data_IF_871191098925
#
_entry.id   IF_871191098925
#
_cell.length_a   1.000
_cell.length_b   1.000
_cell.length_c   1.000
_cell.angle_alpha   90.00
_cell.angle_beta   90.00
_cell.angle_gamma   90.00
#
_symmetry.space_group_name_H-M   'P 1'
#
loop_
_entity.id
_entity.type
_entity.pdbx_description
1 polymer ?
#
# COMPACT_ATOMS: atom_id res chain seq x y z
N UNK A 1 -14.16 -20.17 -45.57
CA UNK A 1 -12.99 -20.12 -46.62
C UNK A 1 -11.86 -21.45 -45.93
N UNK A 2 -11.07 -21.91 -47.11
CA UNK A 2 -10.33 -22.89 -47.25
C UNK A 2 -9.02 -22.45 -46.38
N UNK A 3 -7.96 -23.15 -46.09
CA UNK A 3 -6.86 -22.34 -45.56
C UNK A 3 -5.89 -22.21 -46.95
N UNK A 4 -6.39 -22.31 -47.95
CA UNK A 4 -5.03 -22.18 -49.06
C UNK A 4 -5.66 -20.83 -49.42
N UNK A 5 -7.30 -20.43 -49.76
CA UNK A 5 -7.29 -19.29 -49.93
C UNK A 5 -6.58 -18.07 -48.82
N UNK A 6 -7.28 -18.00 -46.97
CA UNK A 6 -6.35 -17.06 -46.25
C UNK A 6 -4.98 -17.24 -47.22
N UNK A 7 -4.10 -18.45 -47.10
CA UNK A 7 -2.58 -18.40 -47.25
C UNK A 7 -2.24 -17.19 -48.64
N UNK A 8 -3.15 -16.97 -49.50
CA UNK A 8 -2.84 -16.53 -50.64
C UNK A 8 -3.17 -14.81 -50.24
N UNK A 9 -4.47 -14.79 -49.24
CA UNK A 9 -4.28 -13.06 -48.96
C UNK A 9 -3.44 -12.99 -47.98
N UNK A 10 -2.74 -13.62 -47.47
CA UNK A 10 -1.71 -13.07 -46.28
C UNK A 10 -0.63 -12.60 -47.20
N UNK A 11 0.06 -13.30 -47.83
CA UNK A 11 1.24 -12.92 -48.96
C UNK A 11 1.15 -11.29 -49.39
N UNK A 12 -0.50 -10.77 -49.30
CA UNK A 12 -1.22 -9.13 -50.32
C UNK A 12 -1.14 -8.25 -49.29
N UNK A 13 -1.00 -9.20 -47.88
CA UNK A 13 -0.91 -8.12 -46.84
C UNK A 13 0.83 -7.45 -46.29
N UNK A 14 0.23 -6.04 -45.70
CA UNK A 14 1.42 -5.51 -45.11
C UNK A 14 2.48 -6.21 -44.09
N UNK A 15 3.43 -6.15 -44.27
CA UNK A 15 4.52 -6.81 -43.03
C UNK A 15 3.95 -6.20 -41.67
N UNK A 16 4.25 -7.40 -40.84
CA UNK A 16 3.78 -6.55 -39.56
C UNK A 16 5.38 -6.14 -38.32
N UNK A 17 5.25 -5.41 -37.95
CA UNK A 17 6.64 -4.88 -37.44
C UNK A 17 6.10 -6.08 -35.88
N UNK A 18 6.99 -6.84 -35.15
CA UNK A 18 7.34 -7.40 -33.66
C UNK A 18 7.64 -6.76 -32.86
N UNK A 19 7.42 -7.29 -32.19
CA UNK A 19 7.67 -6.75 -30.69
C UNK A 19 9.78 -6.58 -30.17
N UNK A 20 10.07 -7.47 -31.40
CA UNK A 20 11.80 -7.61 -31.18
C UNK A 20 12.15 -6.30 -32.90
N UNK A 21 11.41 -5.96 -32.77
CA UNK A 21 11.34 -4.55 -33.39
C UNK A 21 11.79 -5.49 -35.58
N UNK A 22 11.72 -6.57 -35.36
CA UNK A 22 11.46 -7.08 -37.02
C UNK A 22 10.17 -7.33 -37.76
N UNK A 23 10.54 -6.82 -38.95
CA UNK A 23 9.45 -7.10 -40.41
C UNK A 23 8.70 -8.43 -40.47
N UNK A 24 8.60 -8.99 -39.90
CA UNK A 24 7.69 -10.16 -40.31
C UNK A 24 6.48 -10.40 -41.45
N UNK A 25 5.96 -11.34 -41.99
CA UNK A 25 5.12 -11.77 -42.88
C UNK A 25 3.91 -11.46 -41.83
N UNK A 26 2.68 -11.33 -42.61
CA UNK A 26 1.58 -11.53 -41.68
C UNK A 26 1.00 -12.76 -42.10
N UNK A 27 0.44 -13.00 -40.54
CA UNK A 27 0.02 -14.29 -40.30
C UNK A 27 -1.40 -14.72 -39.27
N UNK A 28 -2.17 -14.78 -40.05
CA UNK A 28 -3.95 -14.86 -39.40
C UNK A 28 -3.50 -15.69 -38.52
N UNK A 29 -3.22 -16.87 -38.58
CA UNK A 29 -3.42 -17.98 -37.10
C UNK A 29 -2.52 -17.05 -35.93
N UNK A 30 -1.90 -16.24 -35.90
CA UNK A 30 -1.50 -15.27 -34.71
C UNK A 30 -2.72 -14.29 -33.98
N UNK A 31 -3.60 -14.10 -35.14
CA UNK A 31 -4.72 -13.85 -34.44
C UNK A 31 -5.61 -14.57 -34.26
N UNK A 32 -6.08 -15.53 -34.57
CA UNK A 32 -6.91 -16.63 -34.13
C UNK A 32 -6.33 -17.34 -32.95
N UNK A 33 -4.98 -17.63 -32.49
CA UNK A 33 -4.34 -18.23 -31.23
C UNK A 33 -4.82 -17.16 -29.88
N UNK A 34 -4.49 -15.89 -30.88
CA UNK A 34 -4.31 -14.65 -29.53
C UNK A 34 -6.05 -14.70 -29.05
N UNK A 35 -6.83 -14.63 -29.80
CA UNK A 35 -8.37 -14.69 -29.56
C UNK A 35 -9.02 -15.56 -28.65
N UNK A 36 -8.53 -16.93 -29.24
CA UNK A 36 -8.61 -18.32 -28.48
C UNK A 36 -8.00 -17.89 -26.97
N UNK A 37 -6.89 -17.95 -26.93
CA UNK A 37 -6.08 -17.55 -25.67
C UNK A 37 -6.25 -16.87 -24.91
N UNK A 38 -6.06 -15.84 -25.07
CA UNK A 38 -6.78 -14.27 -24.57
C UNK A 38 -8.02 -13.85 -24.27
N UNK A 39 -9.13 -14.13 -25.49
CA UNK A 39 -10.58 -13.60 -25.12
C UNK A 39 -11.61 -14.97 -24.89
N UNK A 40 -10.84 -16.45 -24.72
CA UNK A 40 -11.58 -17.47 -24.62
C UNK A 40 -12.18 -18.01 -25.90
N UNK A 41 -12.34 -17.03 -26.93
CA UNK A 41 -13.71 -17.28 -27.70
C UNK A 41 -13.14 -18.33 -28.94
N UNK A 42 -14.34 -18.85 -29.36
CA UNK A 42 -14.16 -20.19 -30.13
C UNK A 42 -13.41 -20.34 -31.31
N UNK A 43 -12.76 -21.43 -32.04
CA UNK A 43 -12.23 -21.43 -32.80
C UNK A 43 -12.74 -20.46 -34.18
N UNK A 44 -14.12 -21.41 -34.47
CA UNK A 44 -14.76 -20.78 -35.76
C UNK A 44 -15.18 -19.32 -35.44
N UNK A 45 -15.32 -18.89 -34.33
CA UNK A 45 -15.75 -17.34 -34.50
C UNK A 45 -14.06 -16.58 -34.72
N UNK A 46 -13.37 -16.96 -33.83
CA UNK A 46 -11.33 -16.49 -34.13
C UNK A 46 -11.33 -16.34 -35.38
N UNK A 47 -11.82 -17.71 -36.58
CA UNK A 47 -11.56 -17.54 -37.69
C UNK A 47 -12.61 -16.12 -38.18
N UNK A 48 -13.81 -16.01 -38.00
CA UNK A 48 -14.15 -15.26 -38.72
C UNK A 48 -13.84 -13.31 -38.44
N UNK A 49 -13.55 -13.40 -37.29
CA UNK A 49 -12.87 -12.22 -36.69
C UNK A 49 -11.82 -11.90 -37.55
N UNK A 50 -10.28 -12.87 -37.57
CA UNK A 50 -9.59 -13.09 -38.31
C UNK A 50 -10.15 -12.22 -39.83
N UNK A 51 -10.68 -13.17 -40.66
CA UNK A 51 -11.30 -12.91 -42.02
C UNK A 51 -11.60 -11.30 -42.36
N UNK A 52 -12.32 -10.75 -41.16
CA UNK A 52 -12.80 -9.69 -41.63
C UNK A 52 -11.94 -8.30 -41.36
N UNK A 53 -10.71 -9.03 -39.96
CA UNK A 53 -9.64 -8.07 -39.82
C UNK A 53 -8.91 -7.79 -41.38
N UNK A 54 -8.74 -8.96 -41.97
CA UNK A 54 -7.59 -9.01 -42.74
C UNK A 54 -8.53 -8.19 -43.94
N UNK A 55 -9.77 -8.31 -44.49
CA UNK A 55 -11.00 -7.31 -45.20
C UNK A 55 -10.14 -5.69 -44.77
N UNK A 56 -10.42 -5.10 -43.34
CA UNK A 56 -9.98 -4.08 -43.32
C UNK A 56 -8.46 -3.65 -43.26
N UNK A 57 -7.83 -4.24 -43.07
CA UNK A 57 -6.45 -4.32 -43.48
C UNK A 57 -6.42 -4.12 -44.88
N UNK A 58 -6.82 -4.73 -45.59
CA UNK A 58 -6.50 -4.90 -47.02
C UNK A 58 -7.61 -3.46 -47.62
N UNK A 59 -8.35 -2.80 -47.42
CA UNK A 59 -9.28 -1.69 -47.31
C UNK A 59 -8.48 -0.69 -46.97
N UNK A 60 -7.59 -0.54 -46.04
CA UNK A 60 -7.21 0.69 -45.33
C UNK A 60 -5.78 0.92 -46.02
N UNK A 61 -5.45 0.87 -47.21
CA UNK A 61 -4.13 1.33 -47.70
C UNK A 61 -2.98 1.36 -46.66
N UNK A 62 -2.50 0.44 -45.17
CA UNK A 62 -1.51 0.91 -44.27
C UNK A 62 -0.41 -0.07 -45.01
N UNK A 63 1.08 0.78 -44.60
CA UNK A 63 2.07 0.78 -45.45
C UNK A 63 2.78 -0.64 -44.70
N UNK A 64 2.24 -0.55 -43.32
CA UNK A 64 3.54 -1.28 -42.41
C UNK A 64 2.13 -1.73 -41.13
N UNK A 65 1.74 -2.97 -40.29
CA UNK A 65 1.56 -3.18 -39.27
C UNK A 65 2.33 -2.63 -37.71
N UNK A 66 1.15 -3.10 -37.08
CA UNK A 66 1.72 -3.48 -35.72
C UNK A 66 0.94 -4.26 -34.74
N UNK A 67 1.45 -5.17 -33.63
CA UNK A 67 0.59 -5.99 -32.73
C UNK A 67 -0.72 -4.92 -32.38
N UNK A 68 -0.52 -4.04 -31.74
CA UNK A 68 -1.51 -2.87 -31.11
C UNK A 68 -2.14 -2.63 -31.97
N UNK A 69 -2.15 -1.98 -33.65
CA UNK A 69 -2.99 -2.06 -34.39
C UNK A 69 -3.88 -2.89 -35.17
N UNK A 70 -3.47 -4.37 -35.04
CA UNK A 70 -4.24 -5.23 -35.39
C UNK A 70 -4.84 -5.69 -34.81
N UNK A 71 -4.51 -5.55 -32.80
CA UNK A 71 -5.17 -5.69 -32.18
C UNK A 71 -6.74 -4.57 -31.77
N UNK A 72 -6.46 -3.49 -31.87
CA UNK A 72 -7.18 -2.44 -32.08
C UNK A 72 -8.23 -2.74 -33.31
N UNK A 73 -7.94 -3.44 -34.55
CA UNK A 73 -8.69 -3.87 -35.33
C UNK A 73 -9.67 -4.86 -34.94
N UNK A 74 -9.08 -6.09 -34.28
CA UNK A 74 -9.56 -6.87 -33.73
C UNK A 74 -11.16 -6.22 -32.81
N UNK A 75 -10.42 -5.98 -31.58
CA UNK A 75 -11.19 -5.01 -30.99
C UNK A 75 -12.66 -4.35 -31.77
N UNK A 76 -12.33 -3.95 -32.71
CA UNK A 76 -13.67 -2.66 -33.33
C UNK A 76 -14.30 -4.26 -34.09
N UNK A 77 -13.64 -5.06 -34.56
CA UNK A 77 -14.73 -6.38 -35.26
C UNK A 77 -15.25 -7.12 -34.47
N UNK A 78 -14.80 -7.15 -32.62
CA UNK A 78 -15.40 -7.97 -31.78
C UNK A 78 -17.00 -7.55 -31.23
N UNK A 79 -16.67 -5.70 -31.47
CA UNK A 79 -17.61 -5.04 -31.04
C UNK A 79 -18.56 -5.14 -31.82
N UNK A 80 -18.10 -5.16 -33.10
CA UNK A 80 -19.29 -5.35 -34.46
C UNK A 80 -20.28 -6.40 -34.57
N UNK A 81 -19.42 -7.49 -33.85
CA UNK A 81 -20.11 -9.02 -33.94
C UNK A 81 -20.98 -9.27 -32.44
N UNK A 82 -21.02 -8.28 -31.34
CA UNK A 82 -21.79 -8.28 -30.19
C UNK A 82 -21.15 -9.72 -28.95
N UNK A 83 -19.59 -9.39 -29.26
CA UNK A 83 -18.71 -10.12 -28.49
C UNK A 83 -18.09 -9.18 -27.39
N UNK A 84 -19.09 -8.89 -26.16
CA UNK A 84 -18.72 -7.66 -25.53
C UNK A 84 -17.90 -7.95 -24.44
N UNK A 85 -17.91 -9.31 -24.10
CA UNK A 85 -17.14 -9.20 -22.65
C UNK A 85 -16.09 -10.23 -23.43
N UNK A 86 -16.11 -11.02 -24.53
CA UNK A 86 -14.52 -11.14 -25.10
C UNK A 86 -13.47 -9.68 -25.65
N UNK A 87 -14.45 -9.22 -26.11
CA UNK A 87 -13.86 -7.33 -26.34
C UNK A 87 -13.11 -7.22 -25.18
N UNK A 88 -13.48 -7.14 -24.17
CA UNK A 88 -13.36 -6.36 -22.72
C UNK A 88 -11.80 -7.70 -22.46
N UNK A 89 -12.06 -8.96 -22.13
CA UNK A 89 -10.67 -9.37 -22.43
C UNK A 89 -9.88 -9.20 -23.08
N UNK A 90 -9.84 -8.82 -24.69
CA UNK A 90 -8.85 -8.72 -25.48
C UNK A 90 -8.74 -7.13 -25.44
N UNK A 91 -9.26 -6.41 -24.83
CA UNK A 91 -8.58 -4.91 -24.93
C UNK A 91 -7.70 -4.61 -24.21
N UNK A 92 -6.84 -3.83 -24.73
CA UNK A 92 -5.36 -3.06 -24.20
C UNK A 92 -5.56 -2.05 -23.23
N UNK A 93 -5.25 -2.26 -22.40
CA UNK A 93 -5.38 -0.89 -21.19
C UNK A 93 -3.68 -0.11 -21.83
N UNK A 94 -4.12 1.43 -21.39
CA UNK A 94 -2.78 2.51 -21.50
C UNK A 94 -3.11 3.59 -21.89
N UNK A 95 -1.86 4.70 -21.70
CA UNK A 95 -2.31 5.57 -21.33
C UNK A 95 -1.99 6.26 -23.30
N UNK A 96 -3.03 7.33 -23.75
CA UNK A 96 -2.60 8.13 -24.85
C UNK A 96 -1.41 8.83 -25.03
N UNK A 97 -1.14 8.65 -25.53
CA UNK A 97 0.55 9.61 -26.40
C UNK A 97 0.52 10.92 -25.57
N UNK A 98 -0.59 11.28 -26.18
CA UNK A 98 -1.27 13.23 -25.50
C UNK A 98 -1.38 13.23 -24.23
N UNK A 99 -1.69 12.40 -23.62
CA UNK A 99 -2.04 12.47 -22.27
C UNK A 99 -0.72 11.96 -21.22
N UNK A 100 0.25 10.91 -21.70
CA UNK A 100 1.02 10.75 -21.18
C UNK A 100 2.07 12.06 -21.21
N UNK A 101 2.15 12.55 -22.68
CA UNK A 101 3.18 13.83 -22.73
C UNK A 101 2.40 14.90 -21.58
N UNK A 102 1.19 15.08 -21.61
CA UNK A 102 0.91 16.19 -20.76
C UNK A 102 1.64 15.54 -19.18
N UNK A 103 1.16 14.25 -18.47
CA UNK A 103 2.06 13.55 -17.48
C UNK A 103 3.49 13.64 -17.26
N UNK A 104 4.23 14.00 -17.99
CA UNK A 104 5.95 13.89 -18.08
C UNK A 104 5.77 15.23 -17.68
N UNK A 105 5.76 16.57 -18.69
CA UNK A 105 5.53 17.30 -18.61
C UNK A 105 5.27 18.37 -17.26
N UNK A 106 3.80 17.96 -16.94
CA UNK A 106 2.96 18.51 -15.98
C UNK A 106 2.74 17.95 -15.02
N UNK A 107 3.32 17.22 -14.57
CA UNK A 107 2.31 15.71 -13.18
C UNK A 107 1.57 16.33 -12.02
N UNK A 108 2.03 17.48 -11.67
CA UNK A 108 1.61 18.14 -10.59
C UNK A 108 0.08 18.39 -10.72
N UNK A 109 -0.23 18.66 -12.29
CA UNK A 109 -1.35 19.30 -12.59
C UNK A 109 -2.52 17.95 -12.67
N UNK A 110 -2.04 16.54 -12.81
CA UNK A 110 -2.61 15.70 -12.57
C UNK A 110 -3.21 14.32 -11.39
N UNK A 111 -2.79 15.16 -10.33
CA UNK A 111 -3.23 14.93 -8.95
C UNK A 111 -3.93 15.12 -8.01
N UNK A 112 -4.66 14.83 -7.39
CA UNK A 112 -5.10 15.52 -6.27
C UNK A 112 -3.98 15.07 -4.77
N UNK A 113 -3.49 14.21 -4.75
CA UNK A 113 -2.18 13.99 -4.04
C UNK A 113 -1.10 14.80 -3.55
N UNK A 114 -1.44 15.59 -2.00
CA UNK A 114 -0.73 16.36 -2.05
C UNK A 114 0.80 16.30 -1.53
N UNK A 115 0.35 15.08 -1.30
CA UNK A 115 1.96 14.14 -0.90
C UNK A 115 3.07 13.74 -2.29
N UNK A 116 2.42 13.84 -2.99
CA UNK A 116 2.96 13.57 -4.35
C UNK A 116 3.91 15.22 -4.37
N UNK A 117 5.09 14.58 -5.13
CA UNK A 117 6.07 15.72 -5.85
C UNK A 117 6.99 15.89 -7.38
N UNK A 118 7.08 16.80 -7.81
CA UNK A 118 7.68 16.54 -9.27
C UNK A 118 8.91 15.61 -9.35
N UNK A 119 8.65 14.39 -9.45
CA UNK A 119 9.66 13.64 -9.62
C UNK A 119 9.61 12.28 -10.28
N UNK A 120 10.12 11.70 -10.91
CA UNK A 120 10.37 10.35 -12.26
C UNK A 120 9.20 9.29 -11.75
N UNK A 121 9.64 8.88 -10.22
CA UNK A 121 8.32 8.34 -9.87
C UNK A 121 6.98 8.82 -9.53
N UNK A 122 6.58 9.70 -9.42
CA UNK A 122 5.33 10.31 -9.47
C UNK A 122 5.22 9.97 -10.73
N UNK A 123 5.65 10.15 -11.83
CA UNK A 123 5.28 9.98 -13.37
C UNK A 123 4.90 8.74 -13.56
N UNK A 124 5.85 7.60 -13.17
CA UNK A 124 6.00 6.16 -13.15
C UNK A 124 4.36 5.74 -12.18
N UNK A 125 4.29 6.30 -11.00
CA UNK A 125 2.81 6.30 -10.08
C UNK A 125 1.66 6.60 -11.24
N UNK A 126 1.45 8.00 -11.72
CA UNK A 126 0.44 8.65 -12.53
C UNK A 126 -0.04 7.53 -13.74
N UNK A 127 1.43 7.07 -14.54
CA UNK A 127 1.21 6.43 -15.19
C UNK A 127 0.66 4.87 -14.98
N UNK A 128 1.02 4.34 -13.83
CA UNK A 128 0.49 3.08 -13.57
C UNK A 128 -1.11 3.19 -13.21
N UNK A 129 -1.72 4.38 -12.22
CA UNK A 129 -2.76 4.71 -11.62
C UNK A 129 -3.41 4.65 -13.01
N UNK A 130 -3.52 5.41 -13.63
CA UNK A 130 -4.27 5.38 -14.97
C UNK A 130 -4.64 4.24 -15.79
N UNK A 131 -3.57 3.10 -15.77
CA UNK A 131 -3.61 1.86 -16.63
C UNK A 131 -4.13 0.62 -15.63
N UNK A 132 -3.81 0.81 -14.63
CA UNK A 132 -4.32 -0.10 -13.07
C UNK A 132 -5.81 0.33 -13.03
N UNK A 133 -6.15 1.59 -12.89
CA UNK A 133 -7.31 2.07 -12.68
C UNK A 133 -8.84 1.47 -13.66
N UNK A 134 -7.65 2.25 -15.10
CA UNK A 134 -8.48 0.95 -16.08
C UNK A 134 -9.06 -0.43 -16.48
N UNK A 135 -7.92 -1.24 -15.61
CA UNK A 135 -7.71 -2.78 -15.54
C UNK A 135 -8.72 -3.13 -14.59
N UNK A 136 -8.77 -2.16 -13.60
CA UNK A 136 -9.75 -2.74 -12.01
C UNK A 136 -11.34 -2.51 -12.67
N UNK A 137 -11.79 -1.72 -12.89
CA UNK A 137 -12.89 -1.68 -13.71
C UNK A 137 -13.32 -2.49 -15.09
N UNK A 138 -12.36 -3.02 -16.14
CA UNK A 138 -12.56 -3.36 -17.17
C UNK A 138 -12.53 -5.38 -16.07
N UNK A 139 -12.08 -5.52 -14.77
CA UNK A 139 -12.33 -6.65 -14.36
C UNK A 139 -13.02 -7.18 -13.25
N UNK A 140 -13.29 -6.15 -12.57
CA UNK A 140 -14.47 -6.23 -11.65
C UNK A 140 -16.12 -6.29 -12.24
N UNK A 141 -17.03 -6.80 -11.28
CA UNK A 141 -18.83 -7.12 -11.93
C UNK A 141 -19.04 -5.67 -12.55
N UNK A 142 -19.58 -5.55 -13.85
CA UNK A 142 -19.80 -4.02 -14.34
C UNK A 142 -20.73 -3.27 -13.69
N UNK A 143 -21.69 -3.76 -12.71
CA UNK A 143 -22.60 -2.82 -11.87
C UNK A 143 -21.66 -2.15 -10.87
N UNK A 144 -20.68 -2.60 -10.24
CA UNK A 144 -19.76 -2.17 -9.11
C UNK A 144 -18.72 -1.16 -10.25
N UNK A 145 -18.52 -0.90 -11.04
CA UNK A 145 -17.37 -0.64 -11.97
C UNK A 145 -18.92 1.04 -12.16
N UNK A 146 -19.95 0.57 -12.85
CA UNK A 146 -20.95 1.72 -13.28
C UNK A 146 -21.47 2.54 -11.60
N UNK A 147 -21.44 1.89 -10.44
CA UNK A 147 -21.43 2.00 -9.09
C UNK A 147 -20.51 3.58 -8.98
N UNK A 148 -19.17 2.94 -9.22
CA UNK A 148 -18.29 3.63 -8.79
C UNK A 148 -18.29 5.33 -9.63
N UNK A 149 -18.35 5.02 -10.73
CA UNK A 149 -18.57 5.68 -11.78
C UNK A 149 -19.70 6.93 -12.13
N UNK A 150 -20.89 6.65 -11.28
CA UNK A 150 -22.21 7.11 -10.69
C UNK A 150 -22.21 7.62 -9.41
N UNK A 151 -21.07 7.73 -9.11
CA UNK A 151 -20.53 7.97 -7.27
C UNK A 151 -21.71 7.30 -6.34
N UNK A 152 -22.37 6.16 -6.56
CA UNK A 152 -22.98 5.36 -5.51
C UNK A 152 -22.32 4.86 -4.94
N UNK A 153 -20.89 4.78 -4.79
CA UNK A 153 -20.04 4.17 -3.69
C UNK A 153 -18.31 4.84 -4.76
N UNK A 154 -18.03 4.77 -3.44
CA UNK A 154 -16.33 5.13 -4.25
C UNK A 154 -15.08 4.08 -3.40
N UNK A 155 -14.22 3.41 -4.29
CA UNK A 155 -13.81 1.97 -4.27
C UNK A 155 -12.23 3.23 -4.46
N UNK A 156 -11.40 2.92 -2.77
CA UNK A 156 -10.30 3.69 -2.77
C UNK A 156 -9.17 2.97 -3.50
N UNK A 157 -7.85 3.61 -3.47
CA UNK A 157 -7.04 3.00 -4.32
C UNK A 157 -7.20 2.25 -5.13
N UNK A 158 -8.56 2.34 -5.66
CA UNK A 158 -8.81 1.49 -6.74
C UNK A 158 -7.19 0.79 -8.03
N UNK A 159 -6.92 1.66 -7.80
CA UNK A 159 -5.56 1.89 -9.11
C UNK A 159 -4.73 0.61 -8.50
N UNK A 160 -5.00 -0.03 -6.81
CA UNK A 160 -4.23 -1.26 -6.36
C UNK A 160 -5.13 -2.35 -6.55
N UNK A 161 -6.42 -2.31 -6.10
CA UNK A 161 -7.01 -3.08 -6.20
C UNK A 161 -6.96 -4.65 -6.35
N UNK A 162 -6.49 -5.10 -7.43
CA UNK A 162 -5.39 -6.12 -7.88
C UNK A 162 -4.58 -6.64 -7.24
N UNK A 163 -3.92 -5.82 -6.97
CA UNK A 163 -2.14 -5.83 -7.01
C UNK A 163 -1.80 -5.14 -5.43
N UNK A 164 -2.30 -5.66 -4.11
CA UNK A 164 -2.35 -4.61 -3.14
C UNK A 164 -3.40 -5.05 -2.23
N UNK A 165 -3.25 -5.28 -0.81
CA UNK A 165 -3.94 -4.99 0.38
C UNK A 165 -4.04 -3.48 0.39
N UNK A 166 -5.10 -3.13 1.38
CA UNK A 166 -4.83 -1.35 1.23
C UNK A 166 -4.55 -1.36 2.87
N UNK A 167 -4.63 -1.84 4.07
CA UNK A 167 -3.25 -1.40 5.03
C UNK A 167 -3.31 -2.35 6.16
N UNK A 168 -2.04 -2.00 6.92
CA UNK A 168 -2.04 -2.81 8.42
C UNK A 168 -1.57 -1.94 8.83
N UNK A 169 -2.12 -2.71 10.46
CA UNK A 169 -1.35 -2.30 11.43
C UNK A 169 -0.79 -3.76 12.51
N UNK A 170 0.32 -3.18 12.42
CA UNK A 170 1.63 -4.64 12.91
C UNK A 170 1.91 -4.62 14.32
N UNK A 171 2.07 -5.71 14.72
CA UNK A 171 2.54 -6.28 16.05
C UNK A 171 4.13 -6.17 16.06
N UNK A 172 4.20 -5.03 16.43
CA UNK A 172 5.67 -4.97 16.51
C UNK A 172 6.66 -5.86 17.35
N UNK A 173 6.18 -6.87 18.25
CA UNK A 173 6.88 -8.03 18.62
C UNK A 173 7.22 -9.33 17.77
N UNK A 174 6.54 -9.18 16.67
CA UNK A 174 7.14 -10.47 15.66
C UNK A 174 8.35 -10.05 15.34
N UNK A 175 8.39 -8.36 14.99
CA UNK A 175 9.50 -7.97 14.20
C UNK A 175 10.95 -8.09 15.04
N UNK A 176 10.13 -7.93 16.60
CA UNK A 176 11.39 -8.26 17.49
C UNK A 176 11.66 -9.44 17.96
N UNK A 177 10.85 -10.34 17.41
CA UNK A 177 11.48 -11.76 17.51
C UNK A 177 11.94 -12.61 16.64
N UNK A 178 11.92 -11.89 15.44
CA UNK A 178 11.78 -12.75 14.28
C UNK A 178 12.94 -11.81 13.79
N UNK A 179 13.33 -10.50 13.65
CA UNK A 179 14.18 -9.73 12.88
C UNK A 179 13.18 -8.95 11.54
N UNK A 180 14.04 -8.63 10.36
CA UNK A 180 13.74 -8.28 9.20
C UNK A 180 13.68 -8.87 8.15
N UNK A 181 13.46 -9.66 7.20
CA UNK A 181 13.63 -10.03 6.08
C UNK A 181 12.57 -9.35 4.62
N UNK A 182 12.79 -8.14 3.90
CA UNK A 182 11.85 -7.34 3.79
C UNK A 182 11.91 -7.88 1.94
N UNK A 183 12.31 -8.86 1.68
CA UNK A 183 11.71 -9.68 0.28
C UNK A 183 10.79 -10.77 0.92
N UNK A 184 11.17 -11.42 2.33
CA UNK A 184 10.40 -12.20 2.54
C UNK A 184 10.72 -14.07 2.26
N UNK A 185 11.93 -14.13 1.21
CA UNK A 185 12.35 -14.84 1.10
C UNK A 185 13.77 -15.48 1.83
N UNK A 186 13.98 -15.10 2.75
CA UNK A 186 15.26 -15.30 3.84
C UNK A 186 16.22 -14.89 3.32
N UNK A 187 16.19 -13.65 2.58
CA UNK A 187 17.56 -12.21 2.26
C UNK A 187 18.01 -13.25 0.68
N UNK A 188 16.88 -13.56 0.19
CA UNK A 188 17.25 -14.09 -1.13
C UNK A 188 17.38 -12.73 -2.65
N UNK A 189 16.72 -11.65 -2.02
CA UNK A 189 17.06 -10.00 -2.69
C UNK A 189 17.37 -9.02 -2.21
N UNK A 190 17.54 -9.45 -1.33
CA UNK A 190 17.67 -8.27 0.59
C UNK A 190 18.49 -8.63 1.44
N UNK A 191 19.18 -7.89 2.25
CA UNK A 191 19.74 -8.78 3.34
C UNK A 191 18.74 -8.80 4.17
N UNK A 192 18.72 -10.05 5.13
CA UNK A 192 18.01 -10.00 6.46
C UNK A 192 18.84 -10.33 7.39
N UNK A 193 17.97 -9.45 8.51
CA UNK A 193 18.72 -9.18 9.74
C UNK A 193 17.97 -10.00 10.61
N UNK A 194 18.49 -10.85 11.71
CA UNK A 194 18.01 -11.27 12.90
C UNK A 194 17.11 -9.97 14.05
N UNK A 195 16.82 -10.93 14.76
CA UNK A 195 16.21 -10.05 16.36
C UNK A 195 17.42 -8.89 16.64
N UNK A 196 16.75 -7.56 16.96
CA UNK A 196 17.74 -6.35 17.31
C UNK A 196 17.85 -6.63 19.02
N UNK A 197 19.27 -5.83 19.19
CA UNK A 197 19.67 -6.58 20.06
C UNK A 197 19.97 -4.99 21.14
N UNK A 198 19.79 -4.10 20.25
CA UNK A 198 19.97 -2.41 20.87
C UNK A 198 19.18 -1.68 20.79
N UNK A 199 18.44 -0.80 20.98
CA UNK A 199 17.90 0.76 20.80
C UNK A 199 17.51 0.87 19.25
N UNK A 200 18.69 1.29 18.84
CA UNK A 200 19.08 1.78 17.66
C UNK A 200 18.89 1.45 16.23
N UNK A 201 18.79 -0.48 16.72
CA UNK A 201 18.70 -1.35 15.77
C UNK A 201 16.96 -1.92 15.60
N UNK A 202 16.31 -2.02 17.14
CA UNK A 202 14.86 -1.99 17.03
C UNK A 202 13.98 -0.66 16.72
N UNK A 203 14.25 0.70 16.53
CA UNK A 203 14.23 1.73 15.76
C UNK A 203 14.38 1.38 14.32
N UNK A 204 15.26 0.95 13.56
CA UNK A 204 15.46 1.20 12.42
C UNK A 204 14.71 -0.25 11.98
N UNK A 205 14.27 -1.37 12.65
CA UNK A 205 13.86 -2.61 12.01
C UNK A 205 12.50 -2.25 11.83
N UNK A 206 12.07 -1.16 13.08
CA UNK A 206 10.89 -0.90 12.94
C UNK A 206 10.46 0.06 11.67
N UNK A 207 11.24 1.31 11.62
CA UNK A 207 11.07 1.83 10.59
C UNK A 207 11.09 1.34 9.19
N UNK A 208 12.58 0.45 9.00
CA UNK A 208 12.88 -0.69 7.27
C UNK A 208 11.31 -1.43 7.31
N UNK A 209 10.49 -2.17 8.32
CA UNK A 209 9.39 -2.67 8.55
C UNK A 209 8.18 -1.94 7.53
N UNK A 210 7.94 -0.92 7.54
CA UNK A 210 7.08 0.06 7.50
C UNK A 210 7.39 0.40 6.02
N UNK A 211 8.88 0.98 5.87
CA UNK A 211 8.64 0.99 3.91
C UNK A 211 8.95 -0.05 3.32
N UNK A 212 9.11 -1.16 3.69
CA UNK A 212 9.06 -2.18 3.27
C UNK A 212 7.55 -2.64 3.16
N UNK A 213 6.78 -2.76 3.98
CA UNK A 213 5.88 -2.77 3.90
C UNK A 213 4.67 -2.23 3.13
N UNK A 214 4.41 -0.74 2.78
CA UNK A 214 4.65 0.44 1.75
C UNK A 214 4.67 -0.44 0.08
N UNK A 215 5.42 -0.79 -0.33
CA UNK A 215 5.55 -1.65 -1.63
C UNK A 215 4.32 -2.66 -1.81
N UNK A 216 3.58 -3.55 -0.86
CA UNK A 216 3.05 -4.43 -1.19
C UNK A 216 1.38 -3.94 -0.55
N UNK A 217 1.58 -2.34 0.27
CA UNK A 217 0.17 -1.96 0.62
C UNK A 217 -0.17 -0.98 0.15
N UNK A 218 -1.64 -0.20 -0.37
CA UNK A 218 -2.00 0.84 -0.76
C UNK A 218 -2.02 1.58 0.16
N UNK A 219 -2.52 1.69 1.07
CA UNK A 219 -3.03 2.76 2.11
C UNK A 219 -1.75 2.72 3.55
N UNK A 220 -2.13 3.54 4.71
CA UNK A 220 -0.95 3.41 6.00
C UNK A 220 -0.75 2.22 6.83
N UNK A 221 0.49 2.40 7.14
CA UNK A 221 1.00 1.10 8.09
C UNK A 221 1.62 1.84 9.25
N UNK A 222 1.62 0.83 10.03
CA UNK A 222 1.50 1.34 11.65
C UNK A 222 1.57 0.42 12.55
N UNK A 223 1.82 0.93 13.77
CA UNK A 223 2.00 0.16 14.72
C UNK A 223 0.99 -0.05 16.06
N UNK A 224 0.37 -0.86 16.31
CA UNK A 224 -0.63 -0.76 17.96
C UNK A 224 0.50 -0.78 18.95
N UNK A 225 0.34 -0.26 19.88
CA UNK A 225 1.42 -0.58 21.61
C UNK A 225 2.63 -0.26 21.19
N UNK A 226 2.77 1.20 20.59
CA UNK A 226 4.25 0.81 19.79
C UNK A 226 5.45 0.96 21.01
N UNK A 227 4.80 2.33 22.40
CA UNK A 227 6.16 2.73 22.95
C UNK A 227 6.52 1.44 24.02
N UNK A 228 4.93 0.67 24.24
CA UNK A 228 4.92 -0.57 24.93
C UNK A 228 5.85 -1.18 24.87
N UNK A 229 5.72 -1.84 23.50
CA UNK A 229 7.10 -3.14 23.04
C UNK A 229 8.01 -2.41 22.25
N UNK A 230 8.00 -1.28 22.58
CA UNK A 230 9.48 -0.67 22.46
C UNK A 230 10.61 -0.64 24.09
N UNK A 231 9.22 -0.71 25.05
CA UNK A 231 10.07 -0.36 25.93
C UNK A 231 10.93 -0.98 26.82
N UNK A 232 11.14 -2.72 26.54
CA UNK A 232 12.32 -3.44 26.81
C UNK A 232 13.82 -3.01 26.45
N UNK A 233 13.38 -2.05 25.05
CA UNK A 233 14.72 -1.65 24.56
C UNK A 233 15.71 -0.58 24.74
N UNK A 234 14.59 0.32 25.84
CA UNK A 234 14.86 1.18 26.70
C UNK A 234 15.50 1.18 27.86
N UNK A 235 15.36 -0.03 28.23
CA UNK A 235 15.74 -0.67 29.87
C UNK A 235 17.36 -0.06 30.13
N UNK A 236 17.63 1.16 30.78
CA UNK A 236 19.00 1.40 31.72
C UNK A 236 19.42 2.78 30.25
N UNK A 237 18.86 2.92 29.69
CA UNK A 237 19.54 4.36 28.22
C UNK A 237 18.75 5.55 29.59
N UNK A 238 19.43 6.25 29.19
CA UNK A 238 19.23 7.65 29.49
C UNK A 238 18.72 8.54 29.19
N UNK A 239 17.16 9.27 29.60
CA UNK A 239 15.97 10.54 28.85
C UNK A 239 16.65 10.61 27.54
N UNK A 240 18.36 10.79 27.67
CA UNK A 240 18.95 11.80 26.09
C UNK A 240 18.98 10.75 25.27
N UNK A 241 18.98 9.64 25.59
CA UNK A 241 19.18 8.67 24.52
C UNK A 241 17.74 8.30 23.80
N UNK A 242 16.52 7.86 24.89
CA UNK A 242 15.28 7.65 24.32
C UNK A 242 15.06 8.96 23.60
N UNK A 243 15.17 10.04 23.87
CA UNK A 243 14.74 11.01 23.25
C UNK A 243 15.60 11.00 21.51
N UNK A 244 16.57 10.89 21.17
CA UNK A 244 17.50 10.89 20.47
C UNK A 244 17.01 9.35 19.58
N UNK A 245 16.30 8.33 20.06
CA UNK A 245 15.67 7.22 19.31
C UNK A 245 13.99 7.85 18.57
N UNK A 246 13.56 8.47 19.76
CA UNK A 246 12.51 9.08 19.02
C UNK A 246 12.49 9.66 17.96
N UNK A 247 13.68 11.04 18.12
CA UNK A 247 14.03 11.82 17.03
C UNK A 247 14.42 10.66 15.62
N UNK A 248 15.36 9.78 15.44
CA UNK A 248 15.50 9.27 14.56
C UNK A 248 14.55 8.13 13.79
N UNK A 249 13.76 7.84 15.04
CA UNK A 249 12.40 7.50 13.96
C UNK A 249 11.89 8.43 13.40
N UNK A 250 11.00 9.26 13.98
CA UNK A 250 10.46 10.28 13.22
C UNK A 250 11.17 11.15 11.98
N UNK A 251 12.52 10.95 11.58
CA UNK A 251 13.09 12.10 11.22
C UNK A 251 13.21 10.49 9.45
N UNK A 252 13.69 9.47 10.15
CA UNK A 252 14.01 8.27 9.73
C UNK A 252 12.68 7.91 8.29
N UNK A 253 11.29 8.03 8.78
CA UNK A 253 9.78 7.67 8.27
C UNK A 253 9.31 8.98 7.44
N UNK A 254 10.09 10.00 7.86
CA UNK A 254 9.49 11.35 7.07
C UNK A 254 10.63 12.05 6.02
N UNK A 255 11.93 11.11 5.81
CA UNK A 255 13.07 11.43 4.83
C UNK A 255 13.19 9.86 4.58
N UNK A 256 12.53 8.95 3.84
CA UNK A 256 12.16 8.02 3.61
C UNK A 256 11.00 7.86 2.03
N UNK A 257 11.94 9.00 1.30
CA UNK A 257 11.33 8.72 -0.09
C UNK A 257 11.18 7.81 -0.90
N UNK A 258 10.63 6.65 -0.42
CA UNK A 258 10.94 5.42 -1.36
C UNK A 258 9.09 4.64 -1.34
N UNK A 259 8.79 5.38 -0.65
CA UNK A 259 6.88 4.49 -1.20
C UNK A 259 6.29 5.05 -2.43
N UNK A 260 5.35 4.54 -3.12
CA UNK A 260 4.78 4.38 -4.33
C UNK A 260 4.54 5.91 -4.60
N UNK A 261 4.98 6.47 -5.79
CA UNK A 261 5.38 7.78 -6.57
C UNK A 261 6.32 8.72 -6.14
N UNK A 262 7.31 8.18 -5.54
CA UNK A 262 8.17 8.75 -4.30
C UNK A 262 7.90 9.67 -3.64
N UNK A 263 7.34 9.11 -2.53
CA UNK A 263 6.42 9.51 -1.04
C UNK A 263 7.31 9.00 0.00
N UNK A 264 7.26 9.93 0.87
CA UNK A 264 7.19 9.34 2.04
C UNK A 264 6.57 8.33 2.86
N UNK A 265 6.78 7.49 3.85
CA UNK A 265 6.07 6.55 4.42
C UNK A 265 4.66 6.90 5.05
N UNK A 266 3.68 6.91 4.55
CA UNK A 266 2.28 7.13 5.33
C UNK A 266 2.27 6.18 6.80
N UNK A 267 2.98 6.45 7.85
CA UNK A 267 3.10 5.30 8.67
C UNK A 267 2.33 6.19 10.28
N UNK A 268 2.18 4.99 10.91
CA UNK A 268 1.75 5.99 12.21
C UNK A 268 2.04 5.05 13.71
N UNK A 269 2.18 4.99 14.18
CA UNK A 269 2.42 4.63 15.79
C UNK A 269 0.99 5.00 16.75
N UNK A 270 0.47 3.83 17.40
CA UNK A 270 -0.45 4.02 18.89
C UNK A 270 0.63 4.16 20.25
N UNK A 271 0.68 5.57 20.84
CA UNK A 271 0.97 5.59 21.89
C UNK A 271 0.21 5.59 23.16
N UNK A 272 0.59 5.57 24.24
CA UNK A 272 0.05 5.50 25.96
C UNK A 272 1.00 6.15 26.56
N UNK A 273 0.86 6.95 27.30
CA UNK A 273 1.51 7.50 28.22
C UNK A 273 2.32 6.59 28.98
N UNK A 274 1.80 5.14 29.20
CA UNK A 274 2.20 3.84 30.11
C UNK A 274 1.76 2.76 29.61
N UNK A 275 1.72 1.34 30.57
CA UNK A 275 1.60 0.48 30.16
C UNK A 275 0.33 -0.13 30.43
N UNK A 276 -0.13 -0.31 29.16
CA UNK A 276 -1.77 -0.64 28.94
C UNK A 276 -1.94 -1.84 29.70
N UNK A 277 -3.14 -1.89 30.64
CA UNK A 277 -3.65 -2.69 31.50
C UNK A 277 -3.64 -4.12 31.20
N UNK A 278 -3.66 -4.47 30.08
CA UNK A 278 -3.85 -5.63 29.22
C UNK A 278 -2.86 -5.94 28.69
N UNK A 279 -1.98 -5.55 28.29
CA UNK A 279 -0.23 -5.85 28.17
C UNK A 279 0.30 -6.21 29.40
N UNK A 280 0.69 -5.57 30.54
CA UNK A 280 1.17 -5.30 32.26
C UNK A 280 1.55 -6.75 32.21
N UNK A 281 0.55 -7.47 32.12
CA UNK A 281 0.92 -9.15 32.86
C UNK A 281 1.65 -9.90 31.70
N UNK A 282 1.82 -9.54 29.87
CA UNK A 282 2.18 -10.23 29.31
C UNK A 282 3.99 -10.67 28.89
N UNK A 283 4.09 -11.46 28.59
CA UNK A 283 5.51 -11.22 28.95
C UNK A 283 6.33 -10.42 27.51
N UNK A 284 7.28 -10.12 28.05
CA UNK A 284 7.96 -8.84 26.90
C UNK A 284 9.21 -9.75 26.47
N UNK A 285 9.33 -9.14 25.05
CA UNK A 285 9.88 -9.52 24.00
C UNK A 285 11.44 -8.53 24.39
N UNK A 286 12.34 -9.23 25.04
CA UNK A 286 13.63 -8.46 25.59
C UNK A 286 14.48 -8.41 23.72
N UNK A 287 15.84 -7.34 24.11
CA UNK A 287 16.54 -7.42 23.16
C UNK A 287 17.20 -8.99 23.18
N UNK A 288 17.56 -8.84 21.14
CA UNK A 288 17.67 -10.52 21.18
C UNK A 288 16.70 -11.28 21.01
N UNK A 289 15.05 -10.70 20.78
CA UNK A 289 14.26 -12.08 20.48
C UNK A 289 13.74 -13.14 21.67
N UNK A 290 14.22 -12.56 22.99
CA UNK A 290 14.59 -13.50 23.87
C UNK A 290 13.48 -12.82 24.94
N UNK A 291 12.42 -14.18 25.09
CA UNK A 291 11.01 -13.95 26.52
C UNK A 291 11.45 -14.74 27.77
N UNK A 292 10.31 -14.59 28.56
CA UNK A 292 10.00 -15.57 30.08
C UNK A 292 10.90 -15.23 31.06
N UNK A 293 10.79 -14.00 30.89
CA UNK A 293 12.07 -13.40 32.29
C UNK A 293 11.28 -12.40 33.42
N UNK A 294 10.51 -11.38 32.18
CA UNK A 294 10.46 -9.97 32.15
C UNK A 294 8.99 -9.80 31.84
N UNK A 295 7.92 -9.15 32.19
CA UNK A 295 6.64 -8.34 31.72
C UNK A 295 6.76 -7.49 31.23
N UNK A 296 5.83 -6.84 30.08
CA UNK A 296 5.50 -5.20 29.93
C UNK A 296 5.38 -4.31 31.45
N UNK A 297 4.41 -5.04 32.47
CA UNK A 297 4.74 -3.80 33.16
C UNK A 297 5.88 -3.67 33.70
N UNK A 298 6.69 -4.34 33.76
CA UNK A 298 8.29 -4.34 34.37
C UNK A 298 8.77 -2.71 33.68
N UNK A 299 8.19 -2.43 33.03
CA UNK A 299 9.12 -1.25 32.06
C UNK A 299 8.18 0.03 31.99
N UNK A 300 7.24 0.12 32.75
CA UNK A 300 6.22 1.41 32.56
C UNK A 300 6.98 2.86 32.83
N UNK A 301 8.57 3.25 33.67
CA UNK A 301 9.34 4.37 33.16
C UNK A 301 9.87 4.46 31.56
N UNK A 302 10.43 3.21 31.22
CA UNK A 302 10.81 3.57 30.33
C UNK A 302 9.55 3.63 28.94
N UNK A 303 8.49 3.53 28.62
CA UNK A 303 7.28 3.09 28.18
C UNK A 303 6.62 4.76 27.83
N UNK A 304 6.83 5.68 29.56
CA UNK A 304 6.32 7.01 29.93
C UNK A 304 7.30 8.05 29.31
N UNK A 305 8.45 7.91 29.57
CA UNK A 305 9.81 8.38 29.11
C UNK A 305 9.85 8.56 27.17
N UNK A 306 9.94 7.75 26.58
CA UNK A 306 9.63 7.70 25.58
C UNK A 306 8.18 8.29 24.64
N UNK A 307 7.26 8.51 25.61
CA UNK A 307 5.66 8.80 24.48
C UNK A 307 6.38 10.64 24.85
N UNK A 308 6.72 10.71 26.20
CA UNK A 308 7.29 12.26 26.48
C UNK A 308 7.84 13.13 25.45
N UNK A 309 8.87 11.66 24.79
CA UNK A 309 10.34 12.29 24.29
C UNK A 309 10.03 12.28 22.82
N UNK A 310 8.78 11.81 22.52
CA UNK A 310 8.12 11.96 20.97
C UNK A 310 7.48 12.76 20.67
N UNK A 311 6.46 13.36 21.99
CA UNK A 311 5.88 14.74 21.78
C UNK A 311 6.86 15.84 22.18
N UNK A 312 8.29 15.79 22.17
CA UNK A 312 8.93 16.79 22.36
C UNK A 312 9.75 17.15 21.22
N UNK A 313 9.74 15.47 20.88
CA UNK A 313 10.40 15.60 19.08
C UNK A 313 9.41 16.44 18.21
N UNK A 314 8.07 16.06 17.69
CA UNK A 314 7.03 16.25 17.30
C UNK A 314 6.76 17.85 17.63
N UNK A 315 6.57 18.40 18.61
CA UNK A 315 6.26 19.89 18.96
C UNK A 315 7.65 20.73 18.82
N UNK A 316 8.98 20.02 18.91
CA UNK A 316 9.82 20.87 17.67
C UNK A 316 9.86 20.63 16.62
N UNK A 317 9.17 20.51 15.49
CA UNK A 317 9.14 20.04 14.40
C UNK A 317 10.73 19.73 14.10
N UNK A 318 10.68 19.92 12.31
CA UNK A 318 12.03 19.81 11.78
C UNK A 318 13.13 20.91 11.92
N UNK A 319 13.96 20.80 11.66
CA UNK A 319 15.41 22.20 11.69
C UNK A 319 15.26 23.41 11.33
N UNK A 320 13.18 23.65 10.49
CA UNK A 320 12.74 24.84 10.34
C UNK A 320 11.83 25.24 11.29
N UNK A 321 11.62 24.13 12.02
CA UNK A 321 10.36 24.03 12.66
C UNK A 321 9.16 23.47 12.15
N UNK A 322 9.19 23.16 11.08
CA UNK A 322 7.97 22.72 10.35
C UNK A 322 7.25 21.46 11.43
N UNK A 323 5.96 21.35 11.47
CA UNK A 323 5.58 20.31 12.06
C UNK A 323 5.38 18.91 10.90
N UNK A 324 5.95 18.15 11.51
CA UNK A 324 5.85 16.70 11.37
C UNK A 324 4.61 15.70 11.04
N UNK A 325 4.16 15.59 9.71
CA UNK A 325 2.87 14.85 9.52
C UNK A 325 3.11 12.80 10.08
N UNK A 326 4.33 13.12 9.96
CA UNK A 326 4.43 10.91 10.01
C UNK A 326 5.59 11.27 11.27
N UNK A 327 5.24 9.56 11.41
CA UNK A 327 4.46 8.84 11.73
C UNK A 327 3.80 9.50 12.51
N UNK A 328 1.90 9.56 12.10
CA UNK A 328 1.18 9.83 12.89
C UNK A 328 0.98 9.28 14.18
N UNK A 329 1.22 9.94 15.68
CA UNK A 329 0.45 9.43 16.53
C UNK A 329 -0.48 9.93 17.18
N UNK A 330 -1.29 8.52 17.25
CA UNK A 330 -2.32 7.96 17.55
C UNK A 330 -2.06 7.61 19.33
N UNK A 331 -2.75 8.89 19.96
CA UNK A 331 -2.66 8.47 20.91
C UNK A 331 -4.06 7.95 22.01
N UNK A 332 -3.70 6.86 22.50
CA UNK A 332 -5.12 6.35 23.44
C UNK A 332 -5.62 6.86 24.60
N UNK A 333 -7.11 7.37 24.44
CA UNK A 333 -7.32 7.62 25.47
C UNK A 333 -7.95 6.49 26.18
N UNK A 334 -7.43 6.36 27.61
CA UNK A 334 -7.95 5.54 28.54
C UNK A 334 -8.20 6.01 30.29
N UNK A 335 -9.20 5.36 30.46
CA UNK A 335 -9.22 5.70 31.73
C UNK A 335 -8.60 5.70 32.83
N UNK A 336 -7.84 4.74 32.45
CA UNK A 336 -6.26 4.10 33.13
C UNK A 336 -5.13 4.88 33.02
N UNK A 337 -5.01 6.10 32.71
CA UNK A 337 -4.23 7.14 32.09
C UNK A 337 -4.76 8.41 32.58
N UNK A 338 -6.15 8.83 33.23
CA UNK A 338 -6.04 9.94 33.33
C UNK A 338 -6.00 10.12 34.60
N UNK A 339 -4.69 9.91 35.09
CA UNK A 339 -4.44 10.56 36.30
C UNK A 339 -3.55 11.76 36.87
N UNK A 340 -3.18 12.09 37.72
CA UNK A 340 -1.97 13.30 38.05
C UNK A 340 -0.62 12.80 37.56
N UNK A 341 -0.52 11.52 37.69
CA UNK A 341 0.97 11.34 37.28
C UNK A 341 1.42 11.10 35.94
N UNK A 342 0.42 11.24 35.06
CA UNK A 342 0.37 11.61 33.84
C UNK A 342 0.15 13.15 32.93
N UNK A 343 0.13 13.99 34.15
CA UNK A 343 -0.53 15.17 33.64
C UNK A 343 0.46 16.15 32.46
N UNK A 344 1.85 15.61 33.11
CA UNK A 344 2.76 16.82 32.24
C UNK A 344 3.07 15.95 30.95
N UNK A 345 2.39 14.78 30.52
CA UNK A 345 2.22 14.14 29.27
C UNK A 345 1.23 14.75 28.34
N UNK A 346 0.34 14.54 29.21
CA UNK A 346 -0.97 14.82 28.54
C UNK A 346 -0.66 17.26 27.99
N UNK A 347 -0.32 17.41 29.16
CA UNK A 347 0.22 18.69 28.86
C UNK A 347 1.12 19.04 27.84
N UNK A 348 1.87 17.96 27.22
CA UNK A 348 2.86 17.76 26.02
C UNK A 348 2.00 17.62 24.92
N UNK A 349 0.81 16.48 24.89
CA UNK A 349 -0.09 16.22 23.95
C UNK A 349 -0.82 17.33 23.41
N UNK A 350 -1.00 18.10 24.48
CA UNK A 350 -2.09 19.76 24.56
C UNK A 350 -1.24 20.96 23.69
N UNK A 351 0.09 20.58 24.29
CA UNK A 351 0.93 21.83 23.43
C UNK A 351 1.23 21.47 22.16
N UNK A 352 1.15 20.07 21.68
CA UNK A 352 1.27 19.24 20.33
C UNK A 352 -0.27 19.79 19.39
N UNK A 353 -0.85 19.49 20.01
CA UNK A 353 -2.33 19.92 19.50
C UNK A 353 -2.46 21.57 19.12
N UNK A 354 -2.37 22.41 20.14
CA UNK A 354 -2.22 23.87 20.14
C UNK A 354 -1.41 24.50 18.49
N UNK A 355 0.12 23.95 18.81
CA UNK A 355 0.87 24.19 17.86
C UNK A 355 0.57 23.73 16.31
N UNK A 356 0.04 22.63 16.31
CA UNK A 356 0.49 21.89 14.94
C UNK A 356 -0.55 20.80 14.41
N UNK A 357 -1.66 21.06 15.22
CA UNK A 357 -2.95 20.24 14.72
C UNK A 357 -2.82 19.04 14.84
N UNK A 358 -1.97 17.94 15.34
CA UNK A 358 -1.61 16.72 15.93
C UNK A 358 -1.64 16.53 17.53
N UNK A 359 -1.92 15.66 18.24
CA UNK A 359 -1.63 14.38 17.76
C UNK A 359 -3.40 14.08 17.43
N UNK A 360 -3.39 12.75 16.88
CA UNK A 360 -4.82 11.99 16.56
C UNK A 360 -4.93 11.34 17.58
N UNK A 361 -6.52 11.41 18.30
CA UNK A 361 -6.81 10.74 19.32
C UNK A 361 -7.88 9.74 19.18
N UNK A 362 -7.36 8.57 19.64
CA UNK A 362 -8.04 7.47 19.98
C UNK A 362 -9.03 7.29 21.67
N UNK A 363 -10.22 7.61 21.12
CA UNK A 363 -10.74 8.17 22.09
C UNK A 363 -11.77 6.92 22.95
N UNK A 364 -11.08 5.78 23.90
CA UNK A 364 -11.92 4.68 24.58
C UNK A 364 -12.25 5.56 25.70
N UNK A 365 -12.14 6.52 26.43
CA UNK A 365 -13.15 6.93 27.36
C UNK A 365 -14.76 7.19 27.30
N UNK A 366 -15.33 6.63 26.05
CA UNK A 366 -16.78 7.06 25.55
C UNK A 366 -17.56 5.43 25.59
N UNK A 367 -18.36 4.81 24.68
CA UNK A 367 -18.84 3.52 24.52
C UNK A 367 -17.58 2.91 24.09
N UNK A 368 -16.59 3.01 23.77
CA UNK A 368 -15.39 2.03 22.98
C UNK A 368 -14.78 1.49 24.55
N UNK A 369 -15.27 2.03 25.29
CA UNK A 369 -14.67 2.00 26.68
C UNK A 369 -14.28 0.39 27.37
N UNK A 370 -15.10 -0.22 27.00
CA UNK A 370 -14.97 -1.87 27.02
C UNK A 370 -13.88 -2.67 25.84
N UNK A 371 -13.47 -1.91 24.93
CA UNK A 371 -12.43 -2.59 24.47
C UNK A 371 -11.28 -2.43 24.47
N UNK A 372 -10.69 -3.29 24.99
CA UNK A 372 -9.22 -3.95 25.38
C UNK A 372 -8.00 -4.26 24.46
N UNK A 373 -8.36 -5.27 23.90
CA UNK A 373 -7.50 -5.18 22.10
C UNK A 373 -7.99 -4.74 20.81
N UNK A 374 -7.81 -3.59 20.88
CA UNK A 374 -7.67 -2.67 19.35
C UNK A 374 -6.95 -1.38 19.13
N UNK A 375 -6.62 -1.45 17.36
CA UNK A 375 -6.33 0.12 17.04
C UNK A 375 -7.04 0.50 16.17
N UNK A 376 -6.96 2.31 15.82
CA UNK A 376 -7.57 2.42 14.74
C UNK A 376 -6.52 2.43 13.50
N UNK A 377 -6.60 1.63 12.63
CA UNK A 377 -5.74 1.27 11.34
C UNK A 377 -6.09 2.46 10.53
N UNK A 378 -5.51 2.95 9.03
CA UNK A 378 -5.17 3.82 8.54
C UNK A 378 -5.52 5.10 8.87
N UNK A 379 -6.96 6.02 8.24
CA UNK A 379 -7.13 7.27 9.03
C UNK A 379 -8.00 7.57 9.82
N UNK A 380 -9.11 6.10 10.33
CA UNK A 380 -9.97 6.06 11.04
C UNK A 380 -10.62 4.85 11.60
N UNK A 381 -10.36 3.61 10.90
CA UNK A 381 -11.22 2.58 11.11
C UNK A 381 -10.61 1.67 12.30
N UNK A 382 -11.49 1.65 13.40
CA UNK A 382 -11.13 0.78 14.08
C UNK A 382 -11.54 -0.56 14.17
N UNK A 383 -10.30 -1.77 14.77
CA UNK A 383 -10.11 -2.56 14.70
C UNK A 383 -10.27 -3.14 16.28
N UNK A 384 -10.39 -4.43 16.49
CA UNK A 384 -11.01 -4.90 17.39
C UNK A 384 -10.41 -6.93 17.54
N UNK A 385 -10.16 -7.32 18.77
CA UNK A 385 -10.11 -8.26 18.89
C UNK A 385 -11.37 -8.73 20.12
N UNK A 386 -11.64 -8.96 19.84
CA UNK A 386 -13.65 -9.51 20.10
C UNK A 386 -14.18 -10.75 20.59
N UNK A 387 -13.14 -11.58 20.03
CA UNK A 387 -13.64 -13.41 20.38
C UNK A 387 -12.26 -13.73 20.92
N UNK A 388 -12.67 -15.06 21.71
CA UNK A 388 -11.78 -15.63 22.84
C UNK A 388 -10.11 -16.05 21.73
N UNK A 389 -10.36 -16.39 20.23
CA UNK A 389 -9.65 -16.94 19.76
C UNK A 389 -8.57 -15.49 18.86
N UNK A 390 -9.18 -13.97 18.61
CA UNK A 390 -8.79 -13.26 18.10
C UNK A 390 -7.63 -12.48 19.35
N UNK A 391 -8.25 -12.81 21.12
CA UNK A 391 -7.96 -12.47 21.82
C UNK A 391 -6.51 -13.20 22.13
N UNK A 392 -6.43 -14.65 21.93
CA UNK A 392 -5.51 -15.15 22.04
C UNK A 392 -4.46 -15.08 21.09
N UNK A 393 -4.50 -14.46 19.99
CA UNK A 393 -3.38 -14.27 19.08
C UNK A 393 -2.85 -12.69 19.04
N UNK A 394 -3.72 -11.75 19.02
CA UNK A 394 -3.64 -10.76 19.68
C UNK A 394 -2.07 -10.99 21.09
N UNK A 395 -3.02 -11.86 22.08
CA UNK A 395 -1.78 -11.82 23.34
C UNK A 395 -0.04 -12.52 23.17
N UNK A 396 -0.58 -13.69 22.21
CA UNK A 396 0.57 -14.22 21.25
C UNK A 396 1.39 -13.12 20.79
N UNK A 397 0.34 -12.25 19.94
CA UNK A 397 1.62 -11.75 19.27
C UNK A 397 1.62 -11.98 17.65
N UNK A 398 0.67 -12.58 17.47
CA UNK A 398 0.04 -13.11 16.33
C UNK A 398 -0.75 -12.01 14.96
N UNK A 399 -1.32 -10.89 15.82
CA UNK A 399 -2.31 -10.14 15.53
C UNK A 399 -1.59 -9.44 14.54
N UNK A 400 -2.41 -9.12 13.27
CA UNK A 400 -2.24 -8.01 12.31
C UNK A 400 -3.68 -7.21 12.19
N UNK A 401 -3.99 -6.12 12.38
CA UNK A 401 -5.27 -5.39 12.38
C UNK A 401 -4.89 -4.74 10.98
N UNK A 402 -6.01 -4.83 9.88
CA UNK A 402 -6.34 -4.60 8.59
C UNK A 402 -7.34 -4.54 7.68
N UNK A 403 -7.23 -3.97 6.39
CA UNK A 403 -7.99 -4.22 5.64
C UNK A 403 -7.35 -4.53 4.24
N UNK A 404 -7.54 -5.73 3.78
CA UNK A 404 -7.20 -6.08 1.62
C UNK A 404 -8.22 -4.66 1.07
N UNK A 405 -9.16 -3.92 1.32
CA UNK A 405 -9.81 -3.04 0.42
C UNK A 405 -10.97 -2.30 1.41
N UNK A 406 -10.82 -1.10 0.92
CA UNK A 406 -12.06 -0.13 1.39
C UNK A 406 -13.18 0.39 0.46
N UNK A 407 -14.57 0.70 0.58
CA UNK A 407 -15.37 0.91 -0.40
C UNK A 407 -15.97 1.54 0.28
N UNK A 408 -16.87 2.89 0.28
CA UNK A 408 -17.31 3.47 1.02
C UNK A 408 -18.76 4.02 0.10
N UNK A 409 -19.98 3.58 0.53
CA UNK A 409 -20.94 4.46 0.23
C UNK A 409 -20.76 5.85 -0.59
#
# INVERSE_FOLDING_TARGET
MSSEEVRKREKKLPKVRSTKGTMEPFDAQRIIDSLIEEAKLSHGDSQLVAVKVMDRIAASGIKFLSGPLIREMCNSVLAEMGFELERISYTRVGVPMYDLDKLINNPAHHTSNANLMRNPETIAKLVHDEVMEQHTFLTIPPHLADAHLSGDIYIKDREYFSTRDYCATWDLRQIFKLGIAPDGLGGTHSSAAGPAQHLPVAINHSAIWLAAAQSSFAGGQGYFFFNTFLAPFMAGKSYKEIKQAAQQLIFTLTQQYVARGGQVIFSSVDLTPGIPKIMRDVEAVLPGGKTGRDTYGDFEEEANQFFDAFMEVMIKGDHKGKAFSFPKPNIVLRKEFMKDEYDESWRKVAELTALHGSPYFENYLNWRSKIEAGCSSCCSHLWTASSDEEMEEFLSGNMVFGASQMVTP
#
